data_IF_163911231646
#
_entry.id   IF_163911231646
#
_cell.length_a   1.000
_cell.length_b   1.000
_cell.length_c   1.000
_cell.angle_alpha   90.00
_cell.angle_beta   90.00
_cell.angle_gamma   90.00
#
_symmetry.space_group_name_H-M   'P 1'
#
loop_
_entity.id
_entity.type
_entity.pdbx_description
1 polymer ?
#
# COMPACT_ATOMS: atom_id res chain seq x y z
N UNK A 1 -11.15 -15.89 6.44
CA UNK A 1 -11.84 -14.75 6.66
C UNK A 1 -11.25 -13.64 7.02
N UNK A 2 -11.59 -12.32 6.29
CA UNK A 2 -10.97 -11.27 6.51
C UNK A 2 -10.97 -10.37 7.36
N UNK A 3 -9.88 -9.93 7.92
CA UNK A 3 -9.37 -8.96 9.30
C UNK A 3 -10.11 -7.86 9.12
N UNK A 4 -10.65 -7.14 7.95
CA UNK A 4 -11.96 -6.16 8.39
C UNK A 4 -13.22 -6.80 8.26
N UNK A 5 -13.85 -6.06 9.53
CA UNK A 5 -14.90 -7.23 9.30
C UNK A 5 -16.13 -5.27 9.50
N UNK A 6 -15.54 -3.99 9.16
CA UNK A 6 -16.52 -2.93 9.13
C UNK A 6 -15.76 -1.90 10.03
N UNK A 7 -16.50 -0.83 10.15
CA UNK A 7 -15.99 0.63 10.80
C UNK A 7 -15.38 0.18 12.40
N UNK A 8 -16.48 -0.82 13.01
CA UNK A 8 -16.20 -1.08 14.35
C UNK A 8 -15.01 -1.79 14.92
N UNK A 9 -14.47 -2.45 13.86
CA UNK A 9 -13.18 -3.42 14.03
C UNK A 9 -12.36 -2.99 13.65
N UNK A 10 -12.42 -1.95 13.72
CA UNK A 10 -10.63 -1.09 13.64
C UNK A 10 -10.22 -0.05 14.71
N UNK A 11 -9.09 0.20 14.82
CA UNK A 11 -8.63 0.36 15.57
C UNK A 11 -7.02 1.47 15.51
N UNK A 12 -7.08 2.43 16.07
CA UNK A 12 -5.56 3.10 15.42
C UNK A 12 -4.20 2.57 16.12
N UNK A 13 -3.41 2.28 15.29
CA UNK A 13 -2.27 1.89 15.00
C UNK A 13 -1.21 2.96 14.72
N UNK A 14 -0.13 2.64 14.08
CA UNK A 14 0.97 3.48 14.20
C UNK A 14 0.32 5.11 13.26
N UNK A 15 0.78 5.87 13.50
CA UNK A 15 0.71 7.30 13.15
C UNK A 15 -1.07 7.21 12.86
N UNK A 16 -1.19 7.03 13.83
CA UNK A 16 -2.74 7.40 13.85
C UNK A 16 -3.47 6.61 12.76
N UNK A 17 -3.24 5.70 11.92
CA UNK A 17 -3.22 4.69 10.63
C UNK A 17 -4.69 3.81 11.48
N UNK A 18 -5.88 3.66 11.17
CA UNK A 18 -6.66 2.64 11.07
C UNK A 18 -6.09 0.99 10.97
N UNK A 19 -6.29 0.34 11.57
CA UNK A 19 -5.92 -0.67 11.31
C UNK A 19 -6.90 -1.74 11.64
N UNK A 20 -7.32 -2.70 11.21
CA UNK A 20 -7.97 -4.13 11.79
C UNK A 20 -7.97 -4.41 13.21
N UNK A 21 -8.22 -4.50 14.04
CA UNK A 21 -8.25 -4.87 15.17
C UNK A 21 -7.83 -6.83 15.08
N UNK A 22 -8.29 -7.21 14.81
CA UNK A 22 -7.47 -8.91 14.83
C UNK A 22 -5.86 -8.68 14.17
N UNK A 23 -5.30 -9.12 14.73
CA UNK A 23 -4.39 -9.39 14.99
C UNK A 23 -4.02 -10.57 13.60
N UNK A 24 -3.55 -10.47 12.70
CA UNK A 24 -2.56 -11.01 11.41
C UNK A 24 -1.67 -11.83 11.13
N UNK A 25 -0.88 -11.14 12.25
CA UNK A 25 0.45 -11.46 12.28
C UNK A 25 0.69 -13.07 12.93
N UNK A 26 -0.33 -14.10 13.16
CA UNK A 26 -0.77 -14.58 13.80
C UNK A 26 -1.44 -15.99 12.61
N UNK A 27 -2.22 -15.19 11.51
CA UNK A 27 -2.75 -16.29 11.15
C UNK A 27 -2.51 -16.01 9.65
N UNK A 28 -2.76 -17.02 8.60
CA UNK A 28 -3.00 -16.93 7.38
C UNK A 28 -3.81 -15.92 6.73
N UNK A 29 -3.39 -14.84 6.63
CA UNK A 29 -4.20 -13.78 6.07
C UNK A 29 -4.76 -14.11 4.58
N UNK A 30 -6.38 -14.25 3.94
CA UNK A 30 -6.33 -13.97 2.85
C UNK A 30 -5.37 -13.39 1.67
N UNK A 31 -4.40 -14.39 1.38
CA UNK A 31 -3.67 -13.75 0.08
C UNK A 31 -4.57 -12.57 -1.18
N UNK A 32 -3.92 -11.49 -1.17
CA UNK A 32 -4.98 -10.61 -1.89
C UNK A 32 -4.86 -11.02 -3.25
N UNK A 33 -5.64 -10.77 -4.13
CA UNK A 33 -5.48 -11.19 -5.79
C UNK A 33 -5.63 -9.21 -5.86
N UNK A 34 -5.44 -8.50 -5.62
CA UNK A 34 -5.00 -7.04 -6.06
C UNK A 34 -4.66 -6.36 -4.98
N UNK A 35 -3.43 -5.47 -4.54
CA UNK A 35 -3.05 -4.45 -3.73
C UNK A 35 -3.40 -2.63 -4.69
N UNK A 36 -3.78 -2.30 -3.81
CA UNK A 36 -4.57 -0.93 -4.02
C UNK A 36 -3.44 0.13 -3.38
N UNK A 37 -2.37 0.26 -4.12
CA UNK A 37 -0.51 1.26 -3.42
C UNK A 37 -0.83 2.55 -3.20
N UNK A 38 -0.98 2.91 -1.92
CA UNK A 38 -0.94 4.67 -2.07
C UNK A 38 -0.01 5.46 -2.25
N UNK A 39 0.61 6.51 -2.29
CA UNK A 39 1.38 7.12 -2.90
C UNK A 39 1.10 8.96 -3.45
N UNK A 40 2.34 9.68 -3.26
CA UNK A 40 2.22 11.04 -3.14
C UNK A 40 2.30 11.34 -4.68
N UNK A 41 3.02 10.72 -5.60
CA UNK A 41 3.55 10.76 -7.04
C UNK A 41 3.16 9.87 -7.82
N UNK A 42 2.98 9.60 -8.98
CA UNK A 42 3.29 8.52 -9.75
C UNK A 42 3.65 9.14 -11.02
N UNK A 43 4.37 7.93 -12.04
CA UNK A 43 4.07 8.14 -13.41
C UNK A 43 3.80 6.96 -14.28
N UNK A 44 3.70 7.02 -15.55
CA UNK A 44 3.26 6.35 -16.75
C UNK A 44 4.52 5.24 -16.92
N UNK A 45 5.80 4.80 -16.25
CA UNK A 45 6.67 3.89 -16.42
C UNK A 45 6.36 3.15 -14.89
N UNK A 46 5.48 2.99 -14.03
CA UNK A 46 5.13 2.67 -12.95
C UNK A 46 5.66 3.00 -11.54
N UNK A 47 6.53 3.60 -11.81
CA UNK A 47 7.22 4.03 -10.53
C UNK A 47 6.04 4.96 -9.54
N UNK A 48 6.53 5.05 -8.21
CA UNK A 48 6.11 5.83 -7.32
C UNK A 48 6.73 6.14 -6.18
N UNK A 49 6.15 7.39 -5.80
CA UNK A 49 7.02 8.19 -4.71
C UNK A 49 5.73 7.71 -3.52
N UNK A 50 6.46 7.26 -2.47
CA UNK A 50 5.80 7.00 -1.21
C UNK A 50 6.22 8.50 -0.27
N UNK A 51 5.81 8.05 1.04
CA UNK A 51 5.81 9.43 2.63
C UNK A 51 7.29 8.79 3.00
N UNK A 52 7.68 8.36 2.28
CA UNK A 52 9.42 7.98 2.90
C UNK A 52 8.98 6.65 4.08
N UNK A 53 10.14 6.24 4.29
CA UNK A 53 9.95 4.59 5.55
C UNK A 53 10.52 3.43 4.51
N UNK A 54 9.73 3.64 3.33
CA UNK A 54 9.98 2.34 2.57
C UNK A 54 9.24 1.12 2.58
N UNK A 55 8.38 0.96 3.37
CA UNK A 55 7.30 -0.02 3.97
C UNK A 55 6.53 -1.16 2.55
N UNK A 56 6.49 0.04 1.62
CA UNK A 56 5.82 -0.70 0.16
C UNK A 56 6.90 -0.94 -0.99
N UNK A 57 8.46 -0.59 -0.96
CA UNK A 57 8.96 -0.64 -1.29
C UNK A 57 9.57 -2.09 -0.47
N UNK A 58 9.71 -2.42 0.34
CA UNK A 58 9.83 -3.83 0.95
C UNK A 58 8.65 -5.02 0.87
N UNK A 59 7.50 -4.53 1.09
CA UNK A 59 6.28 -5.14 0.46
C UNK A 59 5.76 -5.88 -1.19
N UNK A 60 6.44 -4.69 -1.97
CA UNK A 60 6.11 -4.69 -3.51
C UNK A 60 7.09 -5.51 -4.32
N UNK A 61 8.52 -5.66 -3.27
CA UNK A 61 9.87 -6.25 -4.22
C UNK A 61 9.52 -7.36 -4.73
N UNK A 62 8.99 -8.21 -3.87
CA UNK A 62 8.54 -9.44 -3.75
C UNK A 62 7.40 -10.24 -3.98
N UNK A 63 6.53 -9.02 -4.48
CA UNK A 63 5.18 -9.30 -4.57
C UNK A 63 5.22 -9.50 -6.45
N UNK A 64 4.03 -10.78 -6.79
CA UNK A 64 4.18 -11.52 -7.81
C UNK A 64 2.61 -10.74 -8.37
N UNK A 65 1.81 -10.55 -7.90
CA UNK A 65 0.67 -10.30 -7.90
C UNK A 65 -0.11 -8.72 -8.29
N UNK A 66 -0.96 -8.19 -8.56
CA UNK A 66 -1.63 -6.94 -9.42
C UNK A 66 -1.82 -6.08 -8.61
N UNK A 67 -0.76 -4.73 -8.89
CA UNK A 67 -0.91 -3.70 -8.05
C UNK A 67 -1.56 -2.31 -9.20
N UNK A 68 -2.14 -1.35 -8.45
CA UNK A 68 -2.58 -0.39 -8.76
C UNK A 68 -2.43 0.62 -7.83
N UNK A 69 -1.62 1.85 -8.65
CA UNK A 69 -1.81 3.53 -8.19
C UNK A 69 -3.15 3.88 -8.05
N UNK A 70 -3.67 4.52 -7.34
CA UNK A 70 -4.74 5.43 -6.82
C UNK A 70 -4.42 6.84 -6.97
N UNK A 71 -4.56 7.60 -7.87
CA UNK A 71 -3.94 8.83 -7.69
C UNK A 71 -4.85 9.92 -8.63
N UNK A 72 -4.70 11.58 -8.02
CA UNK A 72 -5.25 12.38 -8.61
C UNK A 72 -4.54 13.13 -9.57
N UNK A 73 -5.65 13.62 -11.18
CA UNK A 73 -4.57 13.94 -12.38
C UNK A 73 -3.35 14.96 -11.63
N UNK A 74 -3.47 15.11 -10.58
CA UNK A 74 -2.00 16.29 -10.71
C UNK A 74 -1.37 15.07 -9.90
N UNK A 75 -0.92 14.36 -9.48
CA UNK A 75 -0.15 13.52 -8.67
C UNK A 75 0.83 12.37 -9.66
N UNK A 76 -0.12 12.84 -11.16
CA UNK A 76 0.54 12.27 -12.25
C UNK A 76 1.38 13.19 -13.08
N UNK A 77 3.00 12.67 -13.07
CA UNK A 77 4.26 13.13 -13.48
C UNK A 77 4.50 12.41 -14.74
N UNK A 78 5.45 13.02 -15.18
CA UNK A 78 5.79 12.67 -17.24
C UNK A 78 7.24 11.75 -16.42
N UNK A 79 7.56 12.00 -15.05
CA UNK A 79 9.01 11.18 -14.97
C UNK A 79 9.16 11.36 -13.49
N UNK A 80 8.68 10.44 -12.44
CA UNK A 80 9.45 11.05 -10.72
C UNK A 80 10.91 10.51 -10.08
N UNK A 81 11.99 11.20 -9.48
CA UNK A 81 13.31 10.47 -9.24
C UNK A 81 12.63 9.09 -8.61
N UNK A 82 13.63 8.43 -8.83
CA UNK A 82 13.63 6.72 -8.37
C UNK A 82 15.29 6.73 -8.46
N UNK A 83 15.06 5.92 -7.27
CA UNK A 83 16.74 4.65 -6.42
C UNK A 83 16.67 3.91 -7.13
N UNK A 84 17.62 3.33 -7.63
CA UNK A 84 18.15 2.11 -8.11
C UNK A 84 18.10 1.23 -7.03
N UNK A 85 16.85 0.30 -6.71
CA UNK A 85 16.72 -1.00 -5.59
C UNK A 85 16.69 -2.10 -6.46
#
# INVERSE_FOLDING_TARGET
DSPYAGPDSLHKGAYDIWEPSVDTSATDAPRPDLIVVPGIAFDRQLNRLGRGRGYYDRLLSDLTLPCIGLAFAFQLFDHIPVDAH
#
